data_IF_275546893846
#
_entry.id   IF_275546893846
#
_cell.length_a   1.000
_cell.length_b   1.000
_cell.length_c   1.000
_cell.angle_alpha   90.00
_cell.angle_beta   90.00
_cell.angle_gamma   90.00
#
_symmetry.space_group_name_H-M   'P 1'
#
loop_
_entity.id
_entity.type
_entity.pdbx_description
1 polymer ?
#
# COMPACT_ATOMS: atom_id res chain seq x y z
N UNK A 1 34.90 28.86 16.86
CA UNK A 1 34.20 27.72 18.28
C UNK A 1 33.92 26.77 18.12
N UNK A 2 33.40 25.38 18.30
CA UNK A 2 32.98 24.25 18.34
C UNK A 2 31.63 24.09 18.83
N UNK A 3 30.26 24.05 18.51
CA UNK A 3 28.57 24.31 19.41
C UNK A 3 29.38 23.00 19.63
N UNK A 4 29.27 22.21 20.76
CA UNK A 4 29.34 21.20 21.85
C UNK A 4 27.93 21.12 21.80
N UNK A 5 27.02 19.93 20.87
CA UNK A 5 26.06 19.36 20.50
C UNK A 5 25.71 18.74 22.36
N UNK A 6 24.78 19.75 23.17
CA UNK A 6 24.95 18.51 24.31
C UNK A 6 24.26 17.38 23.94
N UNK A 7 25.04 16.64 24.80
CA UNK A 7 24.75 14.75 24.71
C UNK A 7 22.72 14.78 24.91
N UNK A 8 22.44 15.32 25.75
CA UNK A 8 20.56 15.15 25.72
C UNK A 8 20.33 15.77 24.43
N UNK A 9 20.44 16.42 23.24
CA UNK A 9 20.17 16.61 22.21
C UNK A 9 20.16 15.45 20.88
N UNK A 10 21.37 14.98 21.18
CA UNK A 10 21.74 13.59 20.52
C UNK A 10 20.71 12.75 20.62
N UNK A 11 20.41 12.35 22.05
CA UNK A 11 19.48 11.08 22.53
C UNK A 11 18.42 11.33 22.35
N UNK A 12 17.58 12.82 21.99
CA UNK A 12 15.99 13.17 21.97
C UNK A 12 16.21 12.73 20.28
N UNK A 13 16.88 12.98 19.01
CA UNK A 13 16.94 12.92 17.64
C UNK A 13 16.92 11.35 17.72
N UNK A 14 17.98 10.66 18.36
CA UNK A 14 17.64 9.14 18.31
C UNK A 14 16.56 8.32 18.72
N UNK A 15 15.85 8.43 19.81
CA UNK A 15 14.55 8.44 19.92
C UNK A 15 13.51 8.92 18.69
N UNK A 16 13.72 10.21 18.88
CA UNK A 16 12.59 10.40 17.27
C UNK A 16 12.53 9.46 16.32
N UNK A 17 14.11 9.18 16.04
CA UNK A 17 14.26 8.31 14.77
C UNK A 17 13.73 6.91 15.10
N UNK A 18 13.68 6.28 16.18
CA UNK A 18 13.48 5.02 16.39
C UNK A 18 11.65 5.28 16.37
N UNK A 19 11.66 6.19 17.54
CA UNK A 19 9.82 6.44 16.80
C UNK A 19 9.80 6.15 15.59
N UNK A 20 9.84 6.91 14.33
CA UNK A 20 9.64 7.08 13.34
C UNK A 20 9.66 5.80 12.46
N UNK A 21 10.59 5.28 12.59
CA UNK A 21 11.11 3.91 12.56
C UNK A 21 10.05 2.69 12.75
N UNK A 22 9.86 2.88 14.30
CA UNK A 22 8.47 1.63 14.78
C UNK A 22 7.31 2.46 13.99
N UNK A 23 6.56 3.06 13.68
CA UNK A 23 5.72 3.43 13.09
C UNK A 23 5.78 3.32 11.65
N UNK A 24 6.81 3.98 10.80
CA UNK A 24 6.74 3.09 9.27
C UNK A 24 6.58 1.48 9.73
N UNK A 25 7.10 0.62 10.43
CA UNK A 25 7.15 -0.83 10.36
C UNK A 25 5.76 -1.35 10.85
N UNK A 26 5.36 -0.26 11.60
CA UNK A 26 4.14 -0.78 12.05
C UNK A 26 2.75 -0.79 10.73
N UNK A 27 2.91 0.78 10.26
CA UNK A 27 1.94 0.83 9.07
C UNK A 27 2.20 -0.23 7.96
N UNK A 28 3.49 -0.86 7.86
CA UNK A 28 3.88 -1.60 6.99
C UNK A 28 3.17 -2.87 7.14
N UNK A 29 2.97 -3.51 8.05
CA UNK A 29 2.54 -4.59 8.85
C UNK A 29 1.13 -4.69 8.44
N UNK A 30 0.48 -3.32 8.91
CA UNK A 30 -0.81 -3.57 8.88
C UNK A 30 -0.98 -3.75 7.56
N UNK A 31 -0.64 -2.44 6.20
CA UNK A 31 -1.11 -3.22 4.75
C UNK A 31 -0.70 -4.41 4.66
N UNK A 32 0.58 -4.82 4.85
CA UNK A 32 0.34 -6.53 4.72
C UNK A 32 -0.65 -7.05 4.92
N UNK A 33 -0.87 -7.03 6.73
CA UNK A 33 -2.20 -8.09 6.86
C UNK A 33 -3.01 -7.57 6.03
N UNK A 34 -3.49 -6.45 5.90
CA UNK A 34 -5.06 -6.42 4.69
C UNK A 34 -4.65 -7.07 3.51
N UNK A 35 -3.79 -7.03 3.05
CA UNK A 35 -3.41 -7.76 1.82
C UNK A 35 -3.21 -9.81 2.02
N UNK A 36 -2.82 -9.70 3.10
CA UNK A 36 -2.71 -11.28 2.97
C UNK A 36 -4.36 -11.70 3.46
N UNK A 37 -5.14 -10.87 4.39
CA UNK A 37 -6.44 -11.53 4.54
C UNK A 37 -7.27 -11.44 3.33
N UNK A 38 -7.54 -10.34 2.30
CA UNK A 38 -8.04 -10.41 1.29
C UNK A 38 -7.64 -11.13 0.20
N UNK A 39 -6.65 -11.68 0.35
CA UNK A 39 -6.22 -12.42 -1.16
C UNK A 39 -7.10 -13.73 -1.27
N UNK A 40 -7.47 -14.07 -0.13
CA UNK A 40 -8.54 -15.52 -0.20
C UNK A 40 -9.77 -14.93 -0.68
N UNK A 41 -10.08 -13.97 -0.08
CA UNK A 41 -11.89 -13.72 -0.34
C UNK A 41 -12.40 -13.64 -2.00
N UNK A 42 -13.77 -13.68 -2.00
CA UNK A 42 -14.14 -13.79 -3.48
C UNK A 42 -13.68 -12.30 -3.97
N UNK A 43 -14.45 -11.49 -5.17
CA UNK A 43 -13.57 -10.11 -5.51
C UNK A 43 -14.62 -8.94 -4.99
N UNK A 44 -15.99 -9.01 -3.94
CA UNK A 44 -16.43 -8.34 -3.65
C UNK A 44 -16.43 -8.17 -2.23
N UNK A 45 -15.83 -9.17 -1.47
CA UNK A 45 -15.25 -9.40 -0.24
C UNK A 45 -14.12 -8.92 -0.38
N UNK A 46 -13.17 -8.87 -0.99
CA UNK A 46 -11.84 -8.63 -1.56
C UNK A 46 -11.77 -6.78 -1.35
N UNK A 47 -12.82 -6.44 -2.14
CA UNK A 47 -12.61 -5.42 -2.47
C UNK A 47 -12.96 -4.14 -0.62
N UNK A 48 -14.36 -4.90 -0.64
CA UNK A 48 -14.55 -4.11 0.85
C UNK A 48 -13.85 -4.13 2.00
N UNK A 49 -13.07 -5.95 2.26
CA UNK A 49 -11.91 -5.66 2.95
C UNK A 49 -10.75 -4.77 2.58
N UNK A 50 -9.68 -4.35 1.88
CA UNK A 50 -9.06 -4.05 1.49
C UNK A 50 -9.51 -2.63 1.97
N UNK A 51 -10.98 -1.78 1.06
CA UNK A 51 -11.47 -0.43 2.08
C UNK A 51 -11.79 0.00 2.90
N UNK A 52 -12.01 -1.59 4.12
CA UNK A 52 -12.28 -1.18 5.36
C UNK A 52 -10.86 -1.23 6.27
N UNK A 53 -9.98 -1.71 5.51
CA UNK A 53 -8.86 -1.61 6.45
C UNK A 53 -7.99 -0.38 6.12
N UNK A 54 -7.86 0.32 4.87
CA UNK A 54 -7.21 1.39 4.52
C UNK A 54 -7.62 2.48 5.54
N UNK A 55 -9.32 2.18 5.75
CA UNK A 55 -9.87 3.67 6.44
C UNK A 55 -9.87 3.42 7.97
N UNK A 56 -9.10 1.94 8.30
CA UNK A 56 -8.86 1.48 9.67
C UNK A 56 -7.31 1.71 10.00
N UNK A 57 -6.51 1.97 8.76
CA UNK A 57 -5.16 2.02 8.63
C UNK A 57 -5.25 3.89 8.70
N UNK A 58 -6.41 4.76 7.85
CA UNK A 58 -6.20 6.19 8.02
C UNK A 58 -6.31 6.46 9.79
N UNK A 59 -7.66 6.10 9.95
CA UNK A 59 -7.70 6.22 11.45
C UNK A 59 -7.06 5.92 12.58
N UNK A 60 -6.11 4.71 12.75
CA UNK A 60 -4.87 4.57 13.21
C UNK A 60 -3.76 5.81 12.96
N UNK A 61 -3.41 5.73 12.00
CA UNK A 61 -2.51 7.36 11.51
C UNK A 61 -2.56 8.50 12.32
N UNK A 62 -4.50 8.99 12.14
CA UNK A 62 -4.71 10.00 12.87
C UNK A 62 -4.86 9.76 14.27
N UNK A 63 -4.98 9.04 14.92
CA UNK A 63 -4.61 8.82 16.60
C UNK A 63 -3.39 9.49 16.59
N UNK A 64 -2.16 8.46 15.78
CA UNK A 64 -0.82 8.77 16.00
C UNK A 64 0.15 9.93 15.28
N UNK A 65 -1.23 11.06 15.23
CA UNK A 65 -0.92 12.66 14.63
C UNK A 65 -0.34 12.90 13.69
N UNK A 66 -0.49 11.43 12.40
CA UNK A 66 0.29 10.87 11.14
C UNK A 66 -0.79 11.34 10.18
N UNK A 67 -0.66 12.03 8.62
CA UNK A 67 -1.52 11.92 7.80
C UNK A 67 -1.46 10.75 6.71
N UNK A 68 -2.62 9.87 6.90
CA UNK A 68 -2.49 8.61 5.65
C UNK A 68 -3.87 9.04 4.96
N UNK A 69 -3.52 9.28 3.94
CA UNK A 69 -4.60 9.77 2.83
C UNK A 69 -4.73 8.87 1.80
N UNK A 70 -5.67 8.36 1.41
CA UNK A 70 -6.07 7.43 0.22
C UNK A 70 -7.45 7.82 -0.65
N UNK A 71 -6.96 7.49 -2.34
CA UNK A 71 -8.12 8.36 -3.22
C UNK A 71 -8.69 6.73 -3.13
N UNK A 72 -9.91 6.63 -3.92
CA UNK A 72 -10.45 5.27 -4.59
C UNK A 72 -10.87 5.41 -5.83
N UNK A 73 -10.65 4.55 -6.83
CA UNK A 73 -10.70 5.24 -8.21
C UNK A 73 -11.25 4.21 -8.86
N UNK A 74 -12.36 4.12 -9.77
CA UNK A 74 -12.60 3.21 -10.85
C UNK A 74 -11.28 3.37 -12.03
N UNK A 75 -11.01 2.46 -12.72
CA UNK A 75 -9.65 2.20 -13.41
C UNK A 75 -10.19 1.12 -14.83
N UNK A 76 -9.58 1.45 -15.79
CA UNK A 76 -9.42 0.11 -16.62
C UNK A 76 -8.34 -0.78 -16.65
N UNK A 77 -8.31 -1.72 -17.11
CA UNK A 77 -6.89 -2.24 -16.50
C UNK A 77 -6.13 -2.02 -17.73
N UNK A 78 -6.00 -1.81 -18.55
CA UNK A 78 -5.05 -1.29 -19.33
C UNK A 78 -4.50 0.37 -18.89
N UNK A 79 -4.58 0.57 -17.79
CA UNK A 79 -4.13 1.96 -17.51
C UNK A 79 -2.98 1.25 -15.79
N UNK A 80 -2.50 2.07 -15.56
CA UNK A 80 -1.30 1.91 -14.79
C UNK A 80 -0.55 0.83 -14.65
N UNK A 81 0.14 0.05 -16.07
CA UNK A 81 0.45 -0.89 -16.15
C UNK A 81 0.05 -2.00 -15.69
N UNK A 82 -1.23 -2.33 -14.97
CA UNK A 82 -1.64 -3.62 -15.07
C UNK A 82 -1.96 -5.11 -15.87
N UNK A 83 -1.82 -4.20 -17.33
CA UNK A 83 -1.73 -5.23 -18.66
C UNK A 83 -2.49 -6.10 -18.72
N UNK A 84 -3.77 -5.50 -18.06
CA UNK A 84 -5.42 -6.02 -18.96
C UNK A 84 -6.08 -5.52 -20.33
N UNK A 85 -7.27 -6.02 -20.31
CA UNK A 85 -8.15 -5.07 -21.23
C UNK A 85 -8.64 -3.60 -21.24
N UNK A 86 -8.81 -2.71 -21.63
CA UNK A 86 -9.87 -1.10 -21.70
C UNK A 86 -11.57 -1.45 -21.49
N UNK A 87 -11.84 -2.64 -21.35
CA UNK A 87 -13.18 -3.64 -20.68
C UNK A 87 -13.19 -4.31 -20.04
N UNK A 88 -11.53 -4.60 -19.21
CA UNK A 88 -11.80 -4.74 -17.37
C UNK A 88 -11.64 -4.10 -16.87
N UNK A 89 -12.41 -3.42 -15.27
CA UNK A 89 -12.73 -2.29 -15.04
C UNK A 89 -11.61 -3.01 -13.36
N UNK A 90 -10.98 -2.07 -12.72
CA UNK A 90 -10.89 -2.39 -11.28
C UNK A 90 -10.45 -1.19 -10.73
N UNK A 91 -10.57 -1.57 -9.27
CA UNK A 91 -10.51 -0.38 -8.01
C UNK A 91 -9.01 -0.51 -7.44
N UNK A 92 -8.50 1.10 -7.85
CA UNK A 92 -7.67 1.70 -7.57
C UNK A 92 -7.48 2.45 -6.16
N UNK A 93 -6.70 1.47 -5.42
CA UNK A 93 -6.20 2.44 -4.13
C UNK A 93 -5.55 2.98 -4.14
N UNK A 94 -4.58 4.50 -4.05
CA UNK A 94 -3.55 5.07 -4.21
C UNK A 94 -3.92 6.60 -3.29
N UNK A 95 -2.57 6.82 -2.47
CA UNK A 95 -2.23 8.37 -2.07
C UNK A 95 -2.87 9.32 -3.13
N UNK A 96 -3.10 10.51 -2.90
CA UNK A 96 -3.80 11.69 -3.16
C UNK A 96 -2.73 12.42 -5.07
N UNK A 97 -1.59 11.75 -4.76
CA UNK A 97 -0.74 11.81 -6.13
C UNK A 97 -0.87 11.11 -6.48
N UNK A 98 -0.77 11.27 -8.44
CA UNK A 98 -0.69 10.66 -9.22
C UNK A 98 0.68 9.35 -9.16
N UNK A 99 1.61 10.15 -9.04
CA UNK A 99 2.69 9.08 -8.77
C UNK A 99 2.94 8.53 -7.40
N UNK A 100 1.72 8.12 -6.59
CA UNK A 100 1.89 8.05 -5.25
C UNK A 100 2.70 6.81 -5.48
N UNK A 101 3.96 6.35 -5.17
CA UNK A 101 4.52 5.17 -5.13
C UNK A 101 4.18 3.87 -4.28
N UNK A 102 3.16 4.11 -3.37
CA UNK A 102 2.32 3.09 -2.82
C UNK A 102 0.41 2.90 -3.36
N UNK A 103 0.22 2.00 -4.19
CA UNK A 103 -0.83 1.48 -4.58
C UNK A 103 -1.39 0.00 -3.95
N UNK A 104 -3.09 -0.11 -4.23
CA UNK A 104 -3.24 -1.43 -3.67
C UNK A 104 -4.69 -1.66 -5.14
N UNK A 105 -4.82 -2.24 -6.34
CA UNK A 105 -5.30 -2.64 -7.27
C UNK A 105 -6.13 -4.18 -6.33
N UNK A 106 -8.05 -3.35 -7.04
CA UNK A 106 -8.88 -5.13 -6.93
C UNK A 106 -9.15 -4.70 -8.29
N UNK A 107 -9.72 -6.03 -9.07
CA UNK A 107 -10.16 -6.06 -10.24
C UNK A 107 -11.39 -6.43 -9.99
N UNK A 108 -12.48 -6.45 -10.94
CA UNK A 108 -13.76 -6.70 -11.07
C UNK A 108 -13.98 -8.42 -10.83
N UNK A 109 -12.87 -8.96 -11.39
CA UNK A 109 -12.90 -10.35 -11.45
C UNK A 109 -12.18 -11.04 -9.91
N UNK A 110 -11.80 -10.05 -9.60
CA UNK A 110 -11.12 -10.28 -8.05
C UNK A 110 -9.20 -10.36 -8.09
N UNK A 111 -8.81 -10.33 -9.05
CA UNK A 111 -6.80 -9.86 -9.02
C UNK A 111 -6.93 -8.38 -8.25
N UNK A 112 -5.29 -9.69 -7.03
CA UNK A 112 -5.42 -8.18 -5.97
C UNK A 112 -3.71 -7.89 -6.62
N UNK A 113 -3.30 -6.53 -6.22
CA UNK A 113 -2.54 -6.16 -6.84
C UNK A 113 -1.68 -5.24 -5.88
N UNK A 114 -0.58 -4.80 -5.42
CA UNK A 114 -0.21 -4.24 -4.64
C UNK A 114 1.53 -3.51 -5.38
N UNK A 115 1.81 -2.36 -5.13
CA UNK A 115 2.88 -1.87 -5.40
C UNK A 115 3.31 -0.66 -4.82
N UNK A 116 4.69 -0.70 -4.22
CA UNK A 116 5.36 0.07 -3.55
C UNK A 116 6.64 0.21 -4.39
N UNK A 117 6.86 1.77 -4.93
CA UNK A 117 7.81 2.20 -6.44
C UNK A 117 7.60 1.27 -7.44
N UNK A 118 7.61 0.39 -7.54
CA UNK A 118 7.13 -0.91 -8.67
C UNK A 118 8.35 -1.89 -8.84
N UNK A 119 7.96 -2.81 -9.04
CA UNK A 119 6.77 -3.38 -10.00
C UNK A 119 5.72 -3.61 -9.12
N UNK A 120 4.23 -4.18 -9.57
CA UNK A 120 3.35 -4.67 -9.07
C UNK A 120 3.46 -5.83 -8.70
N UNK A 121 2.70 -6.24 -7.38
CA UNK A 121 3.24 -7.64 -6.93
C UNK A 121 1.61 -8.15 -6.65
N UNK A 122 1.97 -9.26 -7.25
CA UNK A 122 0.42 -10.05 -7.68
C UNK A 122 0.23 -10.95 -6.33
N UNK A 123 -0.70 -10.71 -5.68
CA UNK A 123 -1.36 -11.51 -4.66
C UNK A 123 -2.61 -12.59 -4.61
N UNK A 124 -3.22 -12.35 -5.66
CA UNK A 124 -3.88 -12.58 -6.53
C UNK A 124 -4.51 -12.59 -7.91
N UNK A 125 -4.15 -13.77 -8.80
CA UNK A 125 -4.45 -13.28 -10.68
C UNK A 125 -5.51 -14.34 -10.29
N UNK A 126 -7.13 -14.27 -11.15
CA UNK A 126 -7.77 -14.54 -11.94
C UNK A 126 -7.56 -14.34 -12.95
N UNK A 127 -6.98 -14.17 -13.93
CA UNK A 127 -6.70 -13.90 -15.34
C UNK A 127 -7.10 -13.12 -16.54
N UNK A 128 -6.88 -12.28 -15.56
CA UNK A 128 -7.99 -10.40 -16.36
C UNK A 128 -6.69 -9.20 -16.44
N UNK A 129 -5.53 -9.66 -15.63
CA UNK A 129 -4.22 -9.04 -15.59
C UNK A 129 -3.09 -9.77 -16.49
N UNK A 130 -2.22 -9.08 -17.22
CA UNK A 130 -1.17 -9.88 -17.65
C UNK A 130 -0.18 -10.74 -16.38
N UNK A 131 0.16 -11.39 -16.88
CA UNK A 131 1.77 -12.52 -16.21
C UNK A 131 2.78 -11.77 -16.10
N UNK A 132 2.72 -10.33 -15.28
CA UNK A 132 4.30 -10.32 -15.13
C UNK A 132 5.01 -10.89 -15.01
N UNK A 133 6.18 -11.25 -15.31
CA UNK A 133 7.29 -12.23 -14.67
C UNK A 133 7.19 -12.07 -13.69
N UNK A 134 6.88 -13.40 -13.07
CA UNK A 134 6.61 -13.60 -11.41
C UNK A 134 7.63 -12.62 -10.46
N UNK A 135 7.48 -11.78 -9.57
CA UNK A 135 8.24 -11.05 -9.11
C UNK A 135 8.85 -11.79 -8.50
N UNK A 136 10.32 -12.16 -8.44
CA UNK A 136 11.26 -13.01 -7.28
C UNK A 136 11.02 -12.03 -6.45
N UNK A 137 10.26 -12.46 -5.62
CA UNK A 137 10.50 -12.34 -4.05
C UNK A 137 10.59 -11.47 -3.67
N UNK A 138 10.58 -9.89 -3.81
CA UNK A 138 11.29 -8.82 -3.07
C UNK A 138 11.39 -8.83 -1.72
N UNK A 139 12.20 -10.19 -1.28
CA UNK A 139 12.44 -9.96 0.01
C UNK A 139 12.72 -8.84 0.81
N UNK A 140 11.83 -7.95 1.86
CA UNK A 140 11.41 -6.99 2.65
C UNK A 140 12.73 -7.15 3.11
#
# INVERSE_FOLDING_TARGET
MPVKITTAVQTEISDLQNARSQFKQTLRRKIQIALWTAQTLPAEACLCEIRNQLIAIQNYCDRHQKKFIFVEELISCNQFDLGGSDRQLATLFRGPSEDASVAICVTEKGSLLHRNSCPWIVYRNTGDIARFPTATFCLL
#
